data_IF_746947115082
#
_entry.id   IF_746947115082
#
_cell.length_a   1.000
_cell.length_b   1.000
_cell.length_c   1.000
_cell.angle_alpha   90.00
_cell.angle_beta   90.00
_cell.angle_gamma   90.00
#
_symmetry.space_group_name_H-M   'P 1'
#
loop_
_entity.id
_entity.type
_entity.pdbx_description
1 polymer ?
#
# COMPACT_ATOMS: atom_id res chain seq x y z
N UNK A 1 -12.11 -42.93 23.81
CA UNK A 1 -12.01 -42.69 22.78
C UNK A 1 -12.66 -40.80 22.24
N UNK A 2 -13.96 -40.76 22.55
CA UNK A 2 -14.54 -39.25 22.05
C UNK A 2 -13.46 -38.57 22.84
N UNK A 3 -13.33 -38.52 24.32
CA UNK A 3 -12.30 -37.25 24.52
C UNK A 3 -10.55 -37.76 24.56
N UNK A 4 -10.39 -37.94 23.99
CA UNK A 4 -9.17 -38.18 23.60
C UNK A 4 -9.35 -37.35 22.41
N UNK A 5 -10.01 -37.58 21.55
CA UNK A 5 -9.85 -36.73 19.90
C UNK A 5 -10.56 -35.30 20.55
N UNK A 6 -11.71 -35.06 21.29
CA UNK A 6 -11.57 -34.16 21.85
C UNK A 6 -10.73 -32.80 22.26
N UNK A 7 -9.58 -33.79 22.95
CA UNK A 7 -8.38 -32.92 23.75
C UNK A 7 -7.31 -32.72 22.36
N UNK A 8 -7.16 -33.71 21.47
CA UNK A 8 -6.33 -33.36 20.22
C UNK A 8 -6.77 -32.38 19.42
N UNK A 9 -7.97 -32.08 19.12
CA UNK A 9 -8.79 -31.08 18.66
C UNK A 9 -8.27 -29.85 19.31
N UNK A 10 -8.73 -29.44 20.54
CA UNK A 10 -8.23 -28.41 21.09
C UNK A 10 -6.56 -28.19 21.18
N UNK A 11 -5.80 -29.37 20.94
CA UNK A 11 -4.55 -29.04 21.05
C UNK A 11 -4.29 -28.82 19.90
N UNK A 12 -4.35 -29.11 19.05
CA UNK A 12 -4.37 -28.62 17.54
C UNK A 12 -4.89 -27.18 17.15
N UNK A 13 -5.91 -26.50 17.60
CA UNK A 13 -6.49 -25.37 17.60
C UNK A 13 -5.21 -24.53 18.73
N UNK A 14 -5.67 -24.44 19.80
CA UNK A 14 -4.30 -23.63 20.75
C UNK A 14 -3.10 -23.91 20.22
N UNK A 15 -2.34 -24.38 19.32
CA UNK A 15 -1.06 -24.61 18.66
C UNK A 15 -1.12 -24.22 17.45
N UNK A 16 -2.01 -24.21 16.69
CA UNK A 16 -2.38 -23.59 15.51
C UNK A 16 -1.47 -22.84 14.60
N UNK A 17 -1.17 -21.96 15.57
CA UNK A 17 0.02 -20.73 15.06
C UNK A 17 1.55 -21.47 14.75
N UNK A 18 1.61 -22.32 16.07
CA UNK A 18 3.30 -23.25 16.01
C UNK A 18 3.09 -24.11 15.40
N UNK A 19 2.09 -24.97 14.65
CA UNK A 19 2.00 -25.80 13.48
C UNK A 19 2.19 -24.90 12.24
N UNK A 20 1.39 -24.02 12.15
CA UNK A 20 1.33 -23.45 10.72
C UNK A 20 2.92 -22.57 10.97
N UNK A 21 3.68 -22.34 11.43
CA UNK A 21 4.73 -22.11 11.46
C UNK A 21 5.76 -23.14 10.92
N UNK A 22 5.73 -24.54 11.80
CA UNK A 22 6.26 -25.28 11.66
C UNK A 22 6.62 -26.32 10.11
N UNK A 23 5.09 -26.47 9.74
CA UNK A 23 4.73 -26.38 8.32
C UNK A 23 5.24 -25.50 7.00
N UNK A 24 5.13 -24.32 7.30
CA UNK A 24 5.83 -23.38 6.48
C UNK A 24 7.14 -23.53 6.49
N UNK A 25 7.77 -23.51 7.73
CA UNK A 25 9.39 -23.73 8.28
C UNK A 25 10.24 -24.74 7.23
N UNK A 26 9.16 -26.04 7.52
CA UNK A 26 9.68 -27.33 6.68
C UNK A 26 9.44 -27.48 5.27
N UNK A 27 8.26 -26.70 4.93
CA UNK A 27 8.58 -26.26 3.42
C UNK A 27 9.17 -25.04 2.63
N UNK A 28 9.68 -24.46 3.18
CA UNK A 28 10.21 -22.82 2.53
C UNK A 28 11.61 -22.67 3.78
N UNK A 29 11.60 -23.09 4.18
CA UNK A 29 12.95 -22.89 5.71
C UNK A 29 14.15 -22.53 4.70
N UNK A 30 14.55 -23.48 3.28
CA UNK A 30 15.99 -23.33 2.52
C UNK A 30 15.54 -22.27 1.55
N UNK A 31 14.20 -21.89 1.47
CA UNK A 31 13.73 -20.52 0.59
C UNK A 31 14.49 -19.16 0.78
N UNK A 32 13.57 -19.25 2.26
CA UNK A 32 13.86 -18.28 3.50
C UNK A 32 15.35 -17.99 3.76
N UNK A 33 16.37 -19.09 3.74
CA UNK A 33 18.02 -18.80 4.47
C UNK A 33 18.77 -17.97 3.34
N UNK A 34 18.27 -18.61 1.81
CA UNK A 34 18.58 -17.99 0.85
C UNK A 34 18.12 -16.64 0.69
N UNK A 35 16.93 -16.23 0.76
CA UNK A 35 16.52 -15.09 0.55
C UNK A 35 16.56 -13.72 1.80
N UNK A 36 17.09 -14.26 3.00
CA UNK A 36 17.02 -13.35 4.13
C UNK A 36 19.06 -12.77 4.20
N UNK A 37 19.79 -13.21 3.17
CA UNK A 37 20.83 -11.93 2.61
C UNK A 37 20.81 -11.12 1.66
N UNK A 38 19.59 -11.24 0.98
CA UNK A 38 19.31 -10.04 -0.24
C UNK A 38 18.47 -9.36 -0.10
N UNK A 39 17.73 -8.63 1.63
CA UNK A 39 16.93 -7.59 2.06
C UNK A 39 17.15 -6.37 2.39
N UNK A 40 18.57 -6.06 2.09
CA UNK A 40 18.46 -4.98 2.22
C UNK A 40 18.91 -3.77 1.09
N UNK A 41 19.35 -4.44 0.31
CA UNK A 41 19.84 -3.90 -0.60
C UNK A 41 19.13 -4.12 -2.18
N UNK A 42 19.01 -5.33 -2.68
CA UNK A 42 18.01 -5.95 -3.92
C UNK A 42 19.54 -6.13 -5.02
N UNK A 43 20.66 -5.82 -4.85
CA UNK A 43 21.62 -5.38 -5.81
C UNK A 43 22.30 -7.14 -6.09
N UNK A 44 22.45 -7.25 -7.08
CA UNK A 44 22.96 -8.51 -7.81
C UNK A 44 22.08 -9.75 -7.69
N UNK A 45 21.00 -9.68 -7.61
CA UNK A 45 19.85 -10.36 -7.36
C UNK A 45 19.89 -11.23 -8.75
N UNK A 46 20.10 -12.99 -8.33
CA UNK A 46 20.18 -14.21 -9.24
C UNK A 46 18.70 -14.62 -9.69
N UNK A 47 18.15 -15.32 -11.32
CA UNK A 47 17.20 -15.53 -11.27
C UNK A 47 16.12 -16.26 -10.43
N UNK A 48 17.47 -16.81 -9.50
CA UNK A 48 16.71 -18.23 -8.58
C UNK A 48 16.06 -17.68 -7.94
N UNK A 49 16.77 -16.62 -7.10
CA UNK A 49 16.64 -16.11 -6.21
C UNK A 49 15.77 -14.76 -6.04
N UNK A 50 15.44 -14.36 -7.29
CA UNK A 50 14.32 -13.33 -7.82
C UNK A 50 12.97 -14.08 -8.01
N UNK A 51 13.22 -15.54 -8.79
CA UNK A 51 12.06 -16.77 -8.48
C UNK A 51 11.39 -17.09 -7.29
N UNK A 52 12.38 -17.64 -6.02
CA UNK A 52 11.75 -17.35 -4.30
C UNK A 52 11.80 -16.15 -3.78
N UNK A 53 12.26 -14.88 -4.05
CA UNK A 53 11.78 -13.52 -3.71
C UNK A 53 10.17 -13.68 -4.13
N UNK A 54 9.64 -13.23 -5.27
CA UNK A 54 8.40 -13.51 -6.09
C UNK A 54 7.42 -14.33 -5.55
N UNK A 55 7.88 -15.90 -5.19
CA UNK A 55 7.09 -16.88 -4.99
C UNK A 55 6.64 -16.26 -3.23
N UNK A 56 7.81 -15.84 -2.73
CA UNK A 56 7.43 -15.68 -1.10
C UNK A 56 6.42 -14.86 -0.66
N UNK A 57 6.65 -13.52 -1.57
CA UNK A 57 5.83 -12.28 -1.59
C UNK A 57 4.34 -12.47 -1.91
N UNK A 58 4.06 -13.68 -3.02
CA UNK A 58 2.94 -13.85 -3.68
C UNK A 58 2.05 -14.67 -2.73
N UNK A 59 2.93 -15.19 -1.59
CA UNK A 59 2.33 -16.16 0.03
C UNK A 59 2.37 -15.12 1.09
N UNK A 60 3.16 -14.08 0.86
CA UNK A 60 3.16 -13.96 2.13
C UNK A 60 2.51 -12.01 2.22
N UNK A 61 2.17 -11.92 1.59
CA UNK A 61 1.31 -10.37 1.25
C UNK A 61 1.32 -9.69 1.92
N UNK A 62 -0.04 -10.40 2.81
CA UNK A 62 -0.90 -9.78 3.98
C UNK A 62 -0.06 -9.70 5.70
N UNK A 63 0.59 -10.53 5.58
CA UNK A 63 1.67 -10.71 6.80
C UNK A 63 3.18 -9.62 6.15
N UNK A 64 3.49 -8.98 5.16
CA UNK A 64 4.13 -8.07 4.83
C UNK A 64 3.16 -6.77 4.87
N UNK A 65 1.95 -6.46 5.57
CA UNK A 65 1.41 -5.44 5.30
C UNK A 65 0.98 -5.04 6.88
N UNK A 66 1.17 -5.71 7.50
CA UNK A 66 1.15 -5.66 9.52
C UNK A 66 2.80 -4.75 9.91
N UNK A 67 2.36 -3.80 9.95
CA UNK A 67 3.58 -2.67 10.18
C UNK A 67 3.99 -3.24 11.47
N UNK A 68 5.46 -3.59 11.64
CA UNK A 68 5.62 -4.26 13.25
C UNK A 68 5.96 -3.09 14.25
N UNK A 69 5.97 -1.64 14.02
CA UNK A 69 6.18 -1.05 15.15
C UNK A 69 5.01 0.29 15.15
N UNK A 70 3.73 -0.33 14.86
CA UNK A 70 2.43 0.27 14.93
C UNK A 70 1.44 -0.48 15.60
N UNK A 71 0.87 -0.01 16.80
CA UNK A 71 0.08 -0.48 17.59
C UNK A 71 -1.05 0.07 17.82
N UNK A 72 -2.22 -0.79 17.89
CA UNK A 72 -2.24 -2.73 17.87
C UNK A 72 -1.99 -3.06 16.85
N UNK A 73 -0.52 -3.54 16.49
CA UNK A 73 0.00 -4.50 15.79
C UNK A 73 -0.77 -5.91 15.42
N UNK A 74 -2.31 -5.73 15.40
CA UNK A 74 -2.92 -7.44 15.32
C UNK A 74 -3.26 -7.14 13.87
N UNK A 75 -3.57 -6.68 13.00
CA UNK A 75 -3.90 -6.99 11.97
C UNK A 75 -3.20 -5.83 10.51
N UNK A 76 -3.08 -5.35 9.71
CA UNK A 76 -3.08 -5.00 8.59
C UNK A 76 -4.07 -3.22 8.85
N UNK A 77 -5.25 -4.15 9.17
CA UNK A 77 -6.80 -2.97 8.82
C UNK A 77 -6.86 -2.32 10.52
N UNK A 78 -7.42 -0.93 10.27
CA UNK A 78 -7.98 -0.68 11.64
C UNK A 78 -7.10 0.64 12.35
N UNK A 79 -7.21 1.03 13.27
CA UNK A 79 -6.30 2.61 13.74
C UNK A 79 -5.15 1.44 14.18
N UNK A 80 -3.82 2.41 14.49
CA UNK A 80 -2.54 1.96 15.26
C UNK A 80 -1.90 3.28 15.58
N UNK A 81 -1.51 3.37 16.24
CA UNK A 81 -0.38 4.42 17.14
C UNK A 81 1.41 3.55 16.50
N UNK A 82 1.87 5.01 15.77
CA UNK A 82 4.03 4.35 15.90
C UNK A 82 4.57 4.46 16.95
N UNK A 83 5.59 3.34 17.17
CA UNK A 83 6.62 3.41 18.03
C UNK A 83 6.94 5.06 18.25
N UNK A 84 7.07 5.55 19.53
CA UNK A 84 7.61 7.39 19.46
C UNK A 84 9.37 7.25 19.64
N UNK A 85 9.54 5.92 20.00
CA UNK A 85 11.12 5.61 20.73
C UNK A 85 11.94 6.97 19.33
N UNK A 86 11.96 6.48 17.93
CA UNK A 86 12.45 7.49 17.25
C UNK A 86 12.32 8.33 16.41
N UNK A 87 11.11 8.86 16.87
CA UNK A 87 10.86 9.64 16.21
C UNK A 87 10.47 12.00 17.07
N UNK A 88 11.31 12.29 16.25
CA UNK A 88 12.17 13.59 16.86
C UNK A 88 11.52 14.82 16.62
N UNK A 89 10.50 15.22 15.98
CA UNK A 89 10.25 16.07 15.11
C UNK A 89 8.51 16.60 16.60
N UNK A 90 8.08 17.66 15.98
CA UNK A 90 7.17 18.24 16.83
C UNK A 90 5.50 18.31 16.20
N UNK A 91 5.42 17.47 15.12
CA UNK A 91 3.99 17.69 13.78
C UNK A 91 2.98 16.15 14.53
N UNK A 92 2.07 16.51 14.39
CA UNK A 92 1.32 15.25 14.20
C UNK A 92 1.48 14.57 12.61
N UNK A 93 1.60 13.32 12.48
CA UNK A 93 1.38 12.76 10.85
C UNK A 93 0.27 11.85 11.13
N UNK A 94 -0.18 12.06 10.32
CA UNK A 94 -1.21 10.85 10.12
C UNK A 94 -1.71 10.51 8.97
N UNK A 95 -1.26 8.77 8.98
CA UNK A 95 -1.88 7.95 7.26
C UNK A 95 -3.71 7.45 7.39
N UNK A 96 -3.99 7.74 6.14
CA UNK A 96 -5.05 7.18 6.32
C UNK A 96 -5.89 6.69 4.92
N UNK A 97 -6.62 5.42 4.47
CA UNK A 97 -7.23 5.05 3.66
C UNK A 97 -7.55 3.21 3.49
N UNK A 98 -6.89 2.58 2.28
CA UNK A 98 -7.40 1.52 2.17
C UNK A 98 -5.94 0.55 2.50
N UNK A 99 -6.18 -0.45 1.76
CA UNK A 99 -4.83 -1.38 1.57
C UNK A 99 -3.25 -1.21 1.49
N UNK A 100 -3.80 0.13 1.13
CA UNK A 100 -2.33 0.87 0.27
C UNK A 100 -1.80 1.64 1.18
N UNK A 101 -2.60 1.77 2.40
CA UNK A 101 -2.16 2.68 3.48
C UNK A 101 -0.97 1.65 4.65
N UNK A 102 -1.40 0.74 4.75
CA UNK A 102 -0.44 -0.42 5.35
C UNK A 102 0.45 -0.51 4.71
N UNK A 103 0.24 -0.95 3.17
CA UNK A 103 1.21 -1.33 2.59
C UNK A 103 2.78 -0.50 2.32
N UNK A 104 1.98 1.14 2.60
CA UNK A 104 2.99 1.90 1.95
C UNK A 104 3.77 2.82 3.59
N UNK A 105 2.73 2.60 4.55
CA UNK A 105 3.00 3.32 5.91
C UNK A 105 4.30 3.42 6.46
N UNK A 106 5.21 2.05 6.20
CA UNK A 106 6.82 1.86 6.63
C UNK A 106 7.53 2.77 5.80
N UNK A 107 6.93 3.44 4.50
CA UNK A 107 7.77 3.62 4.04
C UNK A 107 7.85 5.53 4.35
N UNK A 108 6.61 6.22 4.73
CA UNK A 108 6.22 7.51 5.42
C UNK A 108 6.37 7.45 6.76
N UNK A 109 6.81 6.57 7.78
CA UNK A 109 7.63 5.98 9.00
C UNK A 109 8.85 6.55 8.68
N UNK A 110 9.28 5.96 8.27
CA UNK A 110 10.85 5.74 7.69
C UNK A 110 11.27 7.13 7.59
N UNK A 111 10.62 8.21 6.44
CA UNK A 111 11.32 9.53 6.21
C UNK A 111 10.41 10.59 7.09
N UNK A 112 9.03 10.20 7.72
CA UNK A 112 8.91 11.37 8.29
C UNK A 112 9.17 11.19 9.69
N UNK A 113 9.69 10.52 10.28
CA UNK A 113 10.07 10.18 11.97
C UNK A 113 10.97 11.25 12.21
N UNK A 114 11.57 11.76 11.62
CA UNK A 114 12.46 13.29 12.22
C UNK A 114 11.41 14.47 11.92
N UNK A 115 10.37 14.03 11.40
CA UNK A 115 9.27 16.03 11.40
C UNK A 115 8.04 15.41 12.72
N UNK A 116 7.60 14.27 13.29
CA UNK A 116 7.18 14.04 13.66
C UNK A 116 7.30 13.62 15.30
N UNK A 117 6.10 14.38 16.33
CA UNK A 117 6.65 13.81 17.70
C UNK A 117 5.38 12.41 17.69
N UNK A 118 4.59 12.25 16.74
CA UNK A 118 3.32 11.22 17.05
C UNK A 118 3.06 11.08 15.22
N UNK A 119 2.88 9.47 15.57
CA UNK A 119 2.39 9.13 13.97
C UNK A 119 1.06 8.03 14.27
N UNK A 120 0.12 8.33 13.32
CA UNK A 120 -0.97 7.42 13.70
C UNK A 120 -1.12 6.61 12.07
N UNK A 121 -1.84 5.64 12.00
CA UNK A 121 -2.53 4.91 10.48
C UNK A 121 -3.96 4.99 10.96
N UNK A 122 -4.87 5.05 10.36
CA UNK A 122 -6.09 4.26 10.05
C UNK A 122 -6.90 3.33 8.82
N UNK A 123 -6.90 2.35 8.81
CA UNK A 123 -7.15 2.22 7.02
C UNK A 123 -8.25 0.83 7.37
N UNK A 124 -8.67 1.07 6.21
CA UNK A 124 -9.93 -0.03 5.99
C UNK A 124 -10.13 -0.78 4.72
N UNK A 125 -10.00 -2.28 4.22
CA UNK A 125 -9.92 -3.04 3.14
C UNK A 125 -10.63 -1.92 2.40
N UNK A 126 -10.17 -1.69 1.14
CA UNK A 126 -10.92 -1.48 -0.29
C UNK A 126 -11.38 0.23 0.00
N UNK A 127 -11.87 0.37 0.44
CA UNK A 127 -12.82 1.82 1.13
C UNK A 127 -11.76 2.84 0.45
N UNK A 128 -12.16 3.85 -0.54
CA UNK A 128 -11.12 5.09 -0.45
C UNK A 128 -11.41 6.13 0.11
N UNK A 129 -11.11 7.21 -0.20
CA UNK A 129 -11.20 8.01 0.85
C UNK A 129 -12.14 9.40 0.97
N UNK A 130 -11.13 9.82 -0.88
CA UNK A 130 -12.16 11.09 -1.20
C UNK A 130 -13.49 10.56 -1.83
N UNK A 131 -14.12 9.91 -2.50
CA UNK A 131 -15.36 9.29 -2.80
C UNK A 131 -15.84 8.20 -1.69
N UNK A 132 -16.83 7.74 -1.78
CA UNK A 132 -17.53 7.14 -0.99
C UNK A 132 -17.38 5.87 -2.00
N UNK A 133 -17.44 4.96 -1.98
CA UNK A 133 -17.42 4.34 -2.67
C UNK A 133 -19.06 3.03 -2.31
N UNK A 134 -19.68 2.23 -3.18
CA UNK A 134 -20.93 2.25 -3.14
C UNK A 134 -21.60 1.30 -2.24
N UNK A 135 -20.49 0.40 -2.02
CA UNK A 135 -20.66 -0.16 -0.93
C UNK A 135 -21.40 0.17 0.51
N UNK A 136 -22.24 -0.49 0.97
CA UNK A 136 -22.39 -0.10 2.77
C UNK A 136 -21.39 0.06 3.44
N UNK A 137 -20.44 -1.15 3.52
CA UNK A 137 -19.21 -0.76 4.18
C UNK A 137 -18.59 0.13 4.61
N UNK A 138 -18.24 0.74 2.90
CA UNK A 138 -17.24 2.20 2.85
C UNK A 138 -18.00 3.15 3.20
N UNK A 139 -19.33 3.62 3.54
CA UNK A 139 -19.92 4.08 4.12
C UNK A 139 -19.33 4.47 5.55
N UNK A 140 -19.62 3.60 6.35
CA UNK A 140 -18.82 3.47 7.61
C UNK A 140 -17.48 3.80 7.82
N UNK A 141 -16.49 3.48 6.95
CA UNK A 141 -14.99 3.67 6.97
C UNK A 141 -14.55 5.25 6.58
N UNK A 142 -15.57 5.92 6.32
CA UNK A 142 -15.41 6.96 5.55
C UNK A 142 -16.13 7.81 6.81
N UNK A 143 -16.77 7.65 7.69
CA UNK A 143 -17.37 8.03 8.71
C UNK A 143 -16.13 8.53 9.56
N UNK A 144 -15.58 6.69 9.80
CA UNK A 144 -14.68 6.50 10.84
C UNK A 144 -13.31 7.46 10.76
N UNK A 145 -12.46 7.36 8.73
CA UNK A 145 -11.43 8.26 8.62
C UNK A 145 -11.81 9.94 8.93
N UNK A 146 -12.86 10.04 8.86
CA UNK A 146 -13.60 11.89 9.22
C UNK A 146 -12.68 11.73 10.76
N UNK A 147 -13.80 10.69 11.77
CA UNK A 147 -13.62 10.95 12.99
C UNK A 147 -12.32 10.97 13.51
N UNK A 148 -11.72 9.83 12.81
CA UNK A 148 -10.01 9.92 14.01
C UNK A 148 -9.24 10.80 13.05
N UNK A 149 -9.46 11.66 11.92
CA UNK A 149 -8.39 12.37 11.58
C UNK A 149 -8.90 14.03 12.01
N UNK A 150 -9.96 14.01 12.35
CA UNK A 150 -10.22 15.16 13.29
C UNK A 150 -10.35 15.17 15.03
N UNK A 151 -10.12 14.07 15.14
CA UNK A 151 -9.81 14.12 16.52
C UNK A 151 -9.04 14.02 16.71
N UNK A 152 -7.73 14.27 15.99
CA UNK A 152 -6.03 13.66 16.13
C UNK A 152 -5.54 14.95 15.71
N UNK A 153 -6.43 15.42 14.37
CA UNK A 153 -5.80 17.38 14.04
C UNK A 153 -4.79 17.57 13.62
N UNK A 154 -4.30 16.67 12.50
CA UNK A 154 -2.81 16.07 12.33
C UNK A 154 -2.38 17.77 11.09
N UNK A 155 -1.17 18.07 11.51
CA UNK A 155 -0.20 18.47 10.62
C UNK A 155 0.06 18.77 9.26
N UNK A 156 0.03 17.06 9.09
CA UNK A 156 0.50 16.52 8.17
C UNK A 156 -0.55 15.06 7.68
N UNK A 157 -0.94 15.03 6.96
CA UNK A 157 -2.25 14.10 6.49
C UNK A 157 -1.56 13.08 4.80
N UNK A 158 -1.39 12.22 5.06
CA UNK A 158 -1.32 11.37 3.78
C UNK A 158 -2.16 10.49 3.60
N UNK A 159 -3.17 10.48 2.48
CA UNK A 159 -4.10 10.18 2.08
C UNK A 159 -3.51 8.75 0.71
N UNK A 160 -3.55 7.49 1.46
CA UNK A 160 -2.72 6.37 0.96
C UNK A 160 -3.88 5.38 0.70
N UNK A 161 -4.59 5.55 -0.57
CA UNK A 161 -5.77 4.38 -1.24
C UNK A 161 -5.54 4.49 -2.54
N UNK A 162 -5.97 3.19 -3.17
CA UNK A 162 -6.13 2.75 -4.72
C UNK A 162 -7.80 3.43 -4.86
N UNK A 163 -8.26 4.06 -5.53
CA UNK A 163 -9.77 4.50 -5.76
C UNK A 163 -10.37 3.72 -6.80
N UNK A 164 -12.08 3.66 -6.46
CA UNK A 164 -12.22 2.59 -7.66
C UNK A 164 -13.51 4.07 -8.51
N UNK A 165 -14.20 4.29 -7.33
CA UNK A 165 -14.84 5.52 -7.65
C UNK A 165 -14.59 6.31 -8.53
N UNK A 166 -13.47 7.56 -7.97
CA UNK A 166 -12.50 8.20 -9.33
C UNK A 166 -11.87 7.82 -10.52
N UNK A 167 -12.26 6.25 -10.62
CA UNK A 167 -11.79 5.48 -11.81
C UNK A 167 -12.67 5.23 -13.06
N UNK A 168 -14.06 5.98 -12.93
CA UNK A 168 -15.01 5.80 -13.62
C UNK A 168 -15.16 6.56 -14.80
N UNK A 169 -15.84 6.51 -15.41
CA UNK A 169 -15.84 7.61 -16.85
C UNK A 169 -16.23 8.56 -16.79
N UNK A 170 -15.33 9.28 -17.46
CA UNK A 170 -15.32 10.80 -17.50
C UNK A 170 -16.43 11.45 -18.85
N UNK A 171 -17.86 12.14 -18.48
CA UNK A 171 -18.58 12.45 -19.16
C UNK A 171 -18.65 13.70 -19.62
N UNK A 172 -17.62 14.38 -19.71
CA UNK A 172 -17.55 16.01 -20.28
C UNK A 172 -16.25 16.59 -19.27
N UNK A 173 -16.29 17.71 -19.14
CA UNK A 173 -15.34 18.46 -18.21
C UNK A 173 -15.61 17.78 -17.03
N UNK A 174 -13.69 17.83 -15.83
CA UNK A 174 -14.39 17.61 -14.49
C UNK A 174 -15.15 17.98 -13.78
N UNK A 175 -14.89 19.69 -14.13
CA UNK A 175 -15.29 20.33 -13.03
C UNK A 175 -17.43 20.31 -12.97
N UNK A 176 -17.65 19.68 -13.91
CA UNK A 176 -19.17 19.53 -14.20
C UNK A 176 -19.36 18.26 -13.77
N UNK A 177 -18.44 17.20 -13.58
CA UNK A 177 -18.56 16.07 -13.03
C UNK A 177 -19.21 15.55 -11.66
N UNK A 178 -19.57 14.50 -11.15
CA UNK A 178 -20.67 14.75 -9.80
C UNK A 178 -19.82 13.81 -8.66
N UNK A 179 -18.88 13.13 -9.24
CA UNK A 179 -17.63 11.99 -8.97
C UNK A 179 -16.57 13.49 -8.12
N UNK A 180 -16.22 14.18 -9.18
CA UNK A 180 -15.27 15.07 -8.92
C UNK A 180 -16.16 16.33 -7.97
N UNK A 181 -16.96 16.64 -7.99
CA UNK A 181 -17.81 17.38 -7.17
C UNK A 181 -17.84 16.93 -5.54
N UNK A 182 -18.17 15.18 -5.65
CA UNK A 182 -18.18 14.69 -3.86
C UNK A 182 -16.85 14.40 -3.73
N UNK A 183 -15.73 14.01 -4.49
CA UNK A 183 -14.45 14.50 -3.87
C UNK A 183 -13.51 15.35 -3.61
N UNK A 184 -14.13 16.99 -4.05
CA UNK A 184 -13.79 18.43 -3.81
C UNK A 184 -14.24 18.28 -2.41
N UNK A 185 -15.78 18.07 -1.88
CA UNK A 185 -16.32 18.63 -1.02
C UNK A 185 -15.59 17.42 0.10
N UNK A 186 -15.39 16.48 0.21
CA UNK A 186 -14.99 15.44 0.64
C UNK A 186 -12.90 16.35 1.01
N UNK A 187 -12.29 16.43 0.43
CA UNK A 187 -11.18 17.12 0.07
C UNK A 187 -11.01 18.70 1.22
N UNK A 188 -12.36 19.53 1.02
CA UNK A 188 -12.53 20.50 1.71
C UNK A 188 -12.58 20.34 3.58
N UNK A 189 -12.94 19.19 3.55
CA UNK A 189 -13.47 18.98 4.81
C UNK A 189 -12.07 18.60 5.31
N UNK A 190 -11.21 18.19 5.39
CA UNK A 190 -9.64 17.46 5.10
C UNK A 190 -8.68 18.67 5.36
N UNK A 191 -8.66 19.29 4.40
CA UNK A 191 -7.77 20.72 4.10
C UNK A 191 -8.20 21.65 5.28
N UNK A 192 -9.73 21.93 5.69
CA UNK A 192 -9.54 22.91 6.80
C UNK A 192 -9.55 22.35 8.29
N UNK A 193 -9.60 20.92 8.53
CA UNK A 193 -8.82 20.40 9.62
C UNK A 193 -7.16 20.04 9.43
N UNK A 194 -6.50 19.85 8.69
CA UNK A 194 -5.29 19.23 8.57
C UNK A 194 -4.38 20.85 8.52
N UNK A 195 -3.65 21.17 9.41
CA UNK A 195 -2.58 22.24 9.48
C UNK A 195 -1.71 23.00 8.45
N UNK A 196 -1.23 21.92 7.88
CA UNK A 196 -0.08 22.42 7.23
C UNK A 196 -0.16 21.84 5.61
N UNK A 197 0.03 20.34 5.50
CA UNK A 197 -0.23 19.75 4.37
C UNK A 197 -0.86 17.87 4.04
N UNK A 198 -1.27 18.14 2.78
CA UNK A 198 -2.11 16.82 2.36
C UNK A 198 -1.40 16.05 1.23
N UNK A 199 -0.86 14.68 1.45
CA UNK A 199 -0.52 14.07 0.70
C UNK A 199 -1.50 13.19 -0.14
N UNK A 200 -1.37 12.83 -1.44
CA UNK A 200 -2.06 12.33 -2.00
C UNK A 200 -1.93 11.07 -2.91
N UNK A 201 -1.90 10.06 -2.64
CA UNK A 201 -1.27 9.09 -3.51
C UNK A 201 -2.17 9.03 -4.86
N UNK A 202 -1.72 9.11 -6.34
CA UNK A 202 -2.13 9.11 -7.22
C UNK A 202 -3.29 7.99 -7.62
N UNK A 203 -3.62 7.70 -8.97
CA UNK A 203 -4.53 6.76 -8.85
C UNK A 203 -3.58 6.34 -9.88
N UNK A 204 -3.27 4.70 -9.65
CA UNK A 204 -2.69 4.13 -10.91
C UNK A 204 -2.99 2.52 -10.57
N UNK A 205 -2.99 1.86 -11.66
CA UNK A 205 -3.20 0.23 -11.78
C UNK A 205 -2.50 -0.49 -12.11
N UNK A 206 -2.55 -2.06 -11.08
CA UNK A 206 -1.58 -2.37 -11.33
C UNK A 206 -1.75 -3.32 -12.39
N UNK A 207 -1.45 -4.40 -13.38
CA UNK A 207 -2.06 -4.91 -14.12
C UNK A 207 -2.59 -6.74 -13.33
N UNK A 208 -4.12 -6.98 -13.76
CA UNK A 208 -4.65 -8.15 -13.08
C UNK A 208 -4.27 -9.14 -13.87
N UNK A 209 -3.74 -9.49 -15.19
CA UNK A 209 -4.13 -10.48 -16.05
C UNK A 209 -2.88 -11.67 -15.70
N UNK A 210 -1.75 -11.33 -14.95
CA UNK A 210 -0.23 -11.82 -14.85
C UNK A 210 0.01 -11.77 -13.38
N UNK A 211 -0.90 -12.24 -12.17
CA UNK A 211 -0.21 -11.96 -11.04
C UNK A 211 1.53 -12.35 -10.84
N UNK A 212 1.80 -12.14 -9.70
CA UNK A 212 3.24 -12.33 -9.46
C UNK A 212 3.39 -13.81 -9.01
N UNK A 213 2.34 -14.87 -8.40
CA UNK A 213 2.89 -16.13 -8.53
C UNK A 213 2.63 -16.49 -9.69
N UNK A 214 2.36 -15.84 -10.46
CA UNK A 214 2.36 -16.98 -12.12
C UNK A 214 3.33 -16.20 -12.77
N UNK A 215 3.67 -15.58 -12.70
CA UNK A 215 4.57 -14.55 -13.37
C UNK A 215 6.13 -15.46 -12.52
N UNK A 216 6.11 -15.46 -11.47
CA UNK A 216 7.56 -16.30 -11.14
C UNK A 216 7.26 -18.01 -11.74
N UNK A 217 5.90 -18.30 -11.81
CA UNK A 217 6.27 -19.70 -12.62
C UNK A 217 6.20 -19.99 -13.85
N UNK A 218 5.95 -18.69 -14.50
CA UNK A 218 6.66 -18.35 -16.06
C UNK A 218 8.03 -18.54 -16.26
N UNK A 219 8.84 -17.41 -15.07
CA UNK A 219 10.01 -18.06 -14.62
C UNK A 219 10.63 -19.23 -14.78
N UNK A 220 10.42 -19.79 -13.53
CA UNK A 220 10.59 -21.05 -13.22
C UNK A 220 10.62 -21.87 -14.71
N UNK A 221 9.69 -21.64 -15.49
CA UNK A 221 9.19 -23.12 -16.84
C UNK A 221 10.17 -22.58 -17.58
N UNK A 222 11.11 -21.67 -16.91
CA UNK A 222 11.94 -21.12 -17.88
C UNK A 222 11.86 -20.01 -19.49
N UNK A 223 10.37 -19.54 -18.90
CA UNK A 223 9.73 -18.97 -20.13
C UNK A 223 10.13 -17.86 -20.25
N UNK A 224 10.04 -16.83 -21.09
CA UNK A 224 10.72 -15.74 -21.66
C UNK A 224 9.33 -14.75 -21.31
N UNK A 225 9.34 -13.43 -20.50
CA UNK A 225 8.37 -12.79 -20.14
C UNK A 225 8.73 -11.72 -20.90
N UNK A 226 7.43 -10.97 -20.95
CA UNK A 226 7.99 -9.39 -21.67
C UNK A 226 7.05 -8.68 -20.99
N UNK A 227 7.21 -6.91 -20.96
CA UNK A 227 6.11 -6.24 -19.96
C UNK A 227 4.74 -6.36 -21.11
N UNK A 228 5.19 -6.53 -22.01
CA UNK A 228 3.55 -6.39 -23.27
C UNK A 228 2.23 -7.47 -22.90
N UNK A 229 2.70 -8.63 -22.12
CA UNK A 229 2.07 -9.24 -21.70
C UNK A 229 1.26 -9.01 -20.57
N UNK A 230 1.66 -7.88 -19.57
CA UNK A 230 0.62 -7.25 -18.62
C UNK A 230 -0.09 -5.69 -19.01
N UNK A 231 -1.89 -6.34 -18.84
CA UNK A 231 -1.85 -5.88 -19.01
C UNK A 231 -2.36 -4.50 -18.43
N UNK A 232 -2.77 -3.28 -18.64
CA UNK A 232 -3.04 -2.56 -18.08
C UNK A 232 -4.26 -1.68 -18.23
N UNK A 233 -5.19 -1.31 -16.84
CA UNK A 233 -6.42 -0.77 -17.28
C UNK A 233 -6.32 0.52 -17.08
N UNK A 234 -6.43 1.52 -18.29
CA UNK A 234 -6.18 2.49 -18.03
C UNK A 234 -7.04 3.80 -17.92
N UNK A 235 -8.57 2.84 -17.49
CA UNK A 235 -9.37 3.70 -16.49
C UNK A 235 -8.84 4.59 -15.21
N UNK A 236 -7.50 4.09 -14.14
CA UNK A 236 -7.50 5.06 -13.35
C UNK A 236 -6.64 6.62 -14.17
N UNK A 237 -6.35 6.61 -15.14
CA UNK A 237 -6.44 7.70 -16.12
C UNK A 237 -7.47 9.06 -15.75
N UNK A 238 -8.64 8.55 -15.71
CA UNK A 238 -9.68 9.35 -15.07
C UNK A 238 -9.55 9.62 -13.52
N UNK A 239 -9.13 9.37 -12.92
CA UNK A 239 -9.37 8.97 -11.44
C UNK A 239 -7.95 10.13 -11.13
N UNK A 240 -6.59 9.86 -11.97
CA UNK A 240 -5.79 10.82 -12.02
C UNK A 240 -5.96 12.12 -12.46
N UNK A 241 -6.70 11.94 -13.40
CA UNK A 241 -7.10 13.64 -13.86
C UNK A 241 -8.42 14.19 -13.30
N UNK A 242 -9.22 13.69 -12.30
CA UNK A 242 -9.55 14.18 -11.21
C UNK A 242 -8.83 14.79 -10.16
N UNK A 243 -7.92 13.60 -9.56
CA UNK A 243 -6.89 14.11 -8.22
C UNK A 243 -6.22 15.19 -9.16
N UNK A 244 -5.50 15.64 -9.50
CA UNK A 244 -4.79 16.95 -10.62
C UNK A 244 -5.64 17.81 -10.55
N UNK A 245 -7.22 17.99 -11.16
CA UNK A 245 -7.85 18.92 -10.37
C UNK A 245 -7.74 19.28 -9.29
N UNK A 246 -8.30 18.38 -8.56
CA UNK A 246 -8.33 18.35 -6.76
C UNK A 246 -7.24 19.45 -6.04
N UNK A 247 -5.64 18.91 -6.55
CA UNK A 247 -4.73 19.40 -5.91
C UNK A 247 -4.65 20.74 -6.51
N UNK A 248 -5.08 21.36 -7.77
CA UNK A 248 -5.30 22.45 -8.34
C UNK A 248 -5.93 23.67 -7.29
N UNK A 249 -7.23 23.03 -6.61
CA UNK A 249 -8.15 23.51 -5.83
C UNK A 249 -8.10 23.12 -4.23
N UNK A 250 -7.18 22.74 -4.00
CA UNK A 250 -6.35 22.56 -2.32
C UNK A 250 -5.07 23.50 -2.26
N UNK A 251 -5.23 24.09 -1.56
CA UNK A 251 -3.66 25.02 -1.33
C UNK A 251 -2.66 24.27 -0.38
N UNK A 252 -2.76 23.29 0.22
CA UNK A 252 -2.25 22.04 1.35
C UNK A 252 -1.96 21.20 0.65
N UNK A 253 -2.52 20.39 -0.54
CA UNK A 253 -2.16 18.83 -1.24
C UNK A 253 -1.14 18.86 -2.43
N UNK A 254 -0.80 18.21 -2.57
CA UNK A 254 0.47 17.72 -3.24
C UNK A 254 0.24 16.18 -3.23
N UNK A 255 0.51 15.85 -4.88
CA UNK A 255 0.18 14.27 -5.32
C UNK A 255 1.72 13.69 -4.96
N UNK A 256 1.50 12.67 -4.66
CA UNK A 256 2.40 11.41 -4.56
C UNK A 256 2.59 10.51 -5.89
N UNK A 257 3.39 11.32 -6.82
CA UNK A 257 3.41 10.58 -8.21
C UNK A 257 4.25 9.17 -8.14
N UNK A 258 3.94 7.82 -7.80
CA UNK A 258 4.90 6.61 -7.91
C UNK A 258 4.98 5.87 -8.91
N UNK A 259 4.15 6.53 -9.94
CA UNK A 259 4.39 6.58 -11.37
C UNK A 259 5.23 6.93 -12.30
N UNK A 260 6.32 8.11 -11.64
CA UNK A 260 7.15 8.79 -12.21
C UNK A 260 8.41 7.77 -11.57
N UNK A 261 8.46 6.40 -11.19
CA UNK A 261 9.07 5.58 -10.82
C UNK A 261 9.04 3.85 -11.16
N UNK A 262 7.44 3.87 -11.08
CA UNK A 262 7.12 2.15 -11.76
C UNK A 262 6.98 2.14 -12.92
N UNK A 263 6.52 3.46 -13.64
CA UNK A 263 6.36 3.31 -14.84
C UNK A 263 7.00 4.11 -15.98
N UNK A 264 7.00 3.80 -16.84
CA UNK A 264 7.96 4.53 -17.94
C UNK A 264 7.56 5.16 -19.12
N UNK A 265 6.75 6.55 -18.65
CA UNK A 265 6.05 7.31 -19.70
C UNK A 265 4.78 6.24 -19.82
N UNK A 266 4.35 6.29 -21.26
CA UNK A 266 2.68 5.55 -21.65
C UNK A 266 2.75 4.46 -21.18
N UNK A 267 4.26 3.18 -20.27
CA UNK A 267 3.86 1.83 -20.26
C UNK A 267 3.94 1.47 -18.50
N UNK A 268 3.38 0.93 -18.09
CA UNK A 268 3.80 0.40 -16.52
C UNK A 268 4.56 -0.72 -16.68
N UNK A 269 5.48 -0.51 -15.73
CA UNK A 269 6.31 -1.92 -15.82
C UNK A 269 5.98 -2.58 -14.26
N UNK A 270 5.89 -3.59 -14.61
CA UNK A 270 5.12 -4.75 -13.95
C UNK A 270 6.30 -5.94 -12.97
N UNK A 271 7.19 -5.30 -13.38
CA UNK A 271 8.61 -6.37 -13.20
C UNK A 271 9.79 -5.11 -13.06
N UNK A 272 10.91 -5.72 -12.51
CA UNK A 272 11.95 -5.04 -13.39
C UNK A 272 12.90 -5.98 -13.95
N UNK A 273 13.50 -5.31 -15.13
CA UNK A 273 13.79 -6.52 -16.42
C UNK A 273 15.60 -7.02 -16.06
N UNK A 274 16.19 -6.30 -15.09
CA UNK A 274 17.37 -6.66 -14.49
C UNK A 274 17.50 -7.79 -13.83
N UNK A 275 17.18 -7.56 -12.45
CA UNK A 275 16.59 -8.39 -11.27
C UNK A 275 15.55 -9.79 -11.67
N UNK A 276 14.61 -9.52 -12.65
CA UNK A 276 13.38 -10.16 -12.74
C UNK A 276 12.32 -10.22 -11.28
N UNK A 277 12.56 -9.19 -10.13
CA UNK A 277 11.59 -8.81 -9.32
C UNK A 277 10.41 -8.23 -9.74
N UNK A 278 9.28 -8.49 -9.31
CA UNK A 278 7.52 -7.83 -9.96
C UNK A 278 7.45 -6.93 -8.79
N UNK A 279 7.12 -5.75 -9.49
CA UNK A 279 6.69 -4.53 -8.42
C UNK A 279 4.99 -4.67 -7.51
N UNK A 280 4.57 -5.56 -8.17
CA UNK A 280 3.33 -5.60 -7.26
C UNK A 280 2.61 -7.09 -7.04
N UNK A 281 2.53 -7.17 -5.66
CA UNK A 281 1.88 -8.65 -5.41
C UNK A 281 0.65 -8.86 -5.99
N UNK A 282 0.05 -10.58 -5.62
CA UNK A 282 -0.95 -10.94 -6.78
C UNK A 282 -2.04 -9.84 -6.10
N UNK A 283 -3.14 -9.42 -4.45
CA UNK A 283 -3.83 -8.60 -4.09
C UNK A 283 -3.05 -7.12 -4.88
N UNK A 284 -2.59 -6.72 -5.74
CA UNK A 284 -1.77 -5.39 -6.31
C UNK A 284 -1.36 -4.87 -5.53
N UNK A 285 -0.95 -5.27 -3.96
CA UNK A 285 -0.27 -4.21 -3.61
C UNK A 285 1.25 -3.80 -3.65
N UNK A 286 2.15 -3.18 -3.67
CA UNK A 286 3.69 -2.48 -4.02
C UNK A 286 4.53 -3.63 -3.62
N UNK A 287 5.43 -4.67 -4.13
CA UNK A 287 6.62 -5.50 -3.17
C UNK A 287 7.42 -4.52 -2.39
N UNK A 288 7.89 -5.94 -1.75
CA UNK A 288 9.15 -4.19 -0.70
C UNK A 288 9.94 -4.07 -2.00
N UNK A 289 10.69 -4.76 -3.21
CA UNK A 289 11.33 -4.30 -4.08
C UNK A 289 10.82 -2.95 -4.35
N UNK A 290 9.78 -3.17 -4.89
CA UNK A 290 9.06 -1.87 -5.57
C UNK A 290 8.85 -0.55 -4.47
N UNK A 291 8.73 -1.03 -3.45
CA UNK A 291 9.15 -0.20 -2.27
C UNK A 291 10.28 1.18 -2.32
N UNK A 292 11.33 -0.14 -2.37
CA UNK A 292 12.34 0.30 -2.03
C UNK A 292 12.67 1.53 -3.57
N UNK A 293 12.31 0.89 -4.51
CA UNK A 293 12.76 1.87 -5.90
C UNK A 293 12.07 3.24 -5.33
N UNK A 294 10.71 3.39 -5.05
CA UNK A 294 9.75 4.13 -4.58
C UNK A 294 10.39 5.34 -3.15
N UNK A 295 11.43 4.70 -2.46
CA UNK A 295 11.51 5.40 -0.64
C UNK A 295 12.08 6.82 -1.19
N UNK A 296 13.08 6.89 -2.29
CA UNK A 296 13.79 8.12 -3.08
C UNK A 296 12.54 9.06 -2.97
N UNK A 297 11.01 8.95 -3.58
CA UNK A 297 10.41 9.78 -3.92
C UNK A 297 10.06 10.49 -2.18
N UNK A 298 9.78 9.00 -1.29
CA UNK A 298 9.11 9.80 -0.33
C UNK A 298 10.47 10.54 0.71
N UNK A 299 11.43 10.21 0.64
CA UNK A 299 12.66 10.63 0.95
C UNK A 299 12.83 12.74 0.60
N UNK A 300 12.27 12.60 -1.07
CA UNK A 300 12.33 13.84 -1.21
C UNK A 300 11.31 14.63 -0.47
N UNK A 301 10.07 14.02 -0.68
CA UNK A 301 9.00 14.85 -0.13
C UNK A 301 9.52 15.24 1.63
N UNK A 302 9.87 14.20 2.19
CA UNK A 302 10.61 15.05 3.37
C UNK A 302 11.23 15.58 3.94
N UNK A 303 12.37 15.65 3.12
CA UNK A 303 13.88 16.32 2.87
C UNK A 303 13.15 18.22 2.45
N UNK A 304 11.97 18.17 1.12
CA UNK A 304 11.77 19.16 1.38
C UNK A 304 10.53 19.78 2.06
N UNK A 305 9.99 19.16 2.86
CA UNK A 305 9.01 19.60 3.55
C UNK A 305 9.43 20.92 4.75
N UNK A 306 8.67 22.06 4.71
CA UNK A 306 8.79 23.14 5.28
C UNK A 306 6.80 24.05 6.12
#
# INVERSE_FOLDING_TARGET
MILLFYISIVLIVLKKDEIANFVDKMKHGHEEELVNKVHSRFDNVSLEQAIMLNKKWAREEYKNLVIPNCFPNKTEHGFCEFDKTNLTGDMVVFMVGNSLTPNLGSLVYKTFKNHAKVMYKYSNSYCEILAVADEKRCRKAHETYEEQVFQKLPDVLFMLDRPDKLRRPLNGPVENDDIFKEALTTLRKYENNVKRKIYILESYTPPTNLPLSKFAKLLEDGKTVNQSLFKVDYSYLNGLHRQEELVKKCSKCELIRISDILFNGNQTKSYDEKTKLGYYYDGLHITPFAQNLILPLFQNISDNFH
#
